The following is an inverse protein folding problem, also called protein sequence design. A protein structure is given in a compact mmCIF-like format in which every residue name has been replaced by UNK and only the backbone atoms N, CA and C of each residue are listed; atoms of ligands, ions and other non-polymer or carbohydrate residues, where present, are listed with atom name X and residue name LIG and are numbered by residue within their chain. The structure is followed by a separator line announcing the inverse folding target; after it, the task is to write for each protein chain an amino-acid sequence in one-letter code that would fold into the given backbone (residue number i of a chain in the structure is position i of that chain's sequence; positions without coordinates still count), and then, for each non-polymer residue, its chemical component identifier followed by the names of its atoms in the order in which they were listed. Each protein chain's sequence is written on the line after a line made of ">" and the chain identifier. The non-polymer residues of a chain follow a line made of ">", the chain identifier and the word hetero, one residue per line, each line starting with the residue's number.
data_IF_082101182137
#
_entry.id   IF_082101182137
#
_cell.length_a   1.000
_cell.length_b   1.000
_cell.length_c   1.000
_cell.angle_alpha   90.00
_cell.angle_beta   90.00
_cell.angle_gamma   90.00
#
_symmetry.space_group_name_H-M   'P 1'
#
loop_
_entity.id
_entity.type
_entity.pdbx_description
1 polymer ?
#
# COMPACT_ATOMS: atom_id res chain seq x y z
N UNK A 1 -19.36 20.19 4.89
CA UNK A 1 -18.43 20.77 3.93
C UNK A 1 -17.29 20.27 4.23
N UNK A 2 -17.15 19.95 2.41
CA UNK A 2 -16.12 19.10 2.12
C UNK A 2 -14.81 19.60 2.17
N UNK A 3 -13.36 19.17 3.35
CA UNK A 3 -12.55 19.36 2.76
C UNK A 3 -11.83 19.21 1.85
N UNK A 4 -11.05 20.32 0.98
CA UNK A 4 -10.47 20.04 0.08
C UNK A 4 -8.97 19.38 0.43
N UNK A 5 -8.45 18.58 -0.24
CA UNK A 5 -7.02 17.67 0.08
C UNK A 5 -6.24 18.43 -0.13
N UNK A 6 -4.69 19.08 0.06
CA UNK A 6 -3.82 19.94 -0.35
C UNK A 6 -3.79 18.90 -1.62
N UNK A 7 -3.12 18.82 -2.88
CA UNK A 7 -2.69 17.82 -3.74
C UNK A 7 -1.95 16.89 -3.62
N UNK A 8 -0.67 17.08 -2.43
CA UNK A 8 -0.03 16.08 -1.85
C UNK A 8 -0.52 15.36 -0.74
N UNK A 9 -1.41 15.95 0.24
CA UNK A 9 -2.20 15.25 1.01
C UNK A 9 -3.13 13.91 0.22
N UNK A 10 -3.86 14.47 -0.76
CA UNK A 10 -4.61 13.41 -1.58
C UNK A 10 -3.60 12.72 -2.76
N UNK A 11 -2.80 13.28 -3.34
CA UNK A 11 -1.73 12.01 -3.79
C UNK A 11 -1.15 11.06 -2.92
N UNK A 12 -0.85 11.44 -1.43
CA UNK A 12 -0.53 10.50 -0.72
C UNK A 12 -1.29 9.59 -0.13
N UNK A 13 -2.83 10.25 -0.09
CA UNK A 13 -3.54 9.43 0.22
C UNK A 13 -3.97 7.98 -0.53
N UNK A 14 -4.10 8.37 -1.91
CA UNK A 14 -3.91 7.89 -2.77
C UNK A 14 -2.93 5.98 -3.14
N UNK A 15 -1.66 6.91 -2.94
CA UNK A 15 -0.33 5.94 -2.32
C UNK A 15 -0.78 5.36 -1.23
N UNK A 16 -1.58 5.79 -0.48
CA UNK A 16 -1.22 4.80 0.91
C UNK A 16 -2.32 3.70 0.33
N UNK A 17 -3.23 3.91 0.14
CA UNK A 17 -4.47 2.70 -0.53
C UNK A 17 -3.79 1.62 -1.18
N UNK A 18 -3.17 2.04 -2.46
CA UNK A 18 -2.25 1.01 -2.99
C UNK A 18 -1.06 0.28 -2.21
N UNK A 19 -0.04 1.13 -1.63
CA UNK A 19 0.41 0.14 -0.93
C UNK A 19 -0.07 -0.54 0.68
N UNK A 20 -0.71 -0.52 0.75
CA UNK A 20 -1.51 -1.06 1.71
C UNK A 20 -1.97 -2.51 0.94
N UNK A 21 -2.53 -2.64 -0.26
CA UNK A 21 -2.62 -3.59 -0.78
C UNK A 21 -1.45 -4.46 -1.24
N UNK A 22 -0.54 -3.43 -1.54
CA UNK A 22 0.45 -3.83 -2.33
C UNK A 22 1.29 -4.75 -1.23
N UNK A 23 1.29 -4.38 0.30
CA UNK A 23 2.16 -4.65 1.06
C UNK A 23 1.47 -6.22 1.27
N UNK A 24 -0.11 -6.27 1.21
CA UNK A 24 -0.74 -7.63 1.45
C UNK A 24 -0.26 -8.64 0.54
N UNK A 25 -0.27 -8.23 -0.73
CA UNK A 25 -0.35 -9.24 -2.01
C UNK A 25 1.08 -9.65 -1.92
N UNK A 26 2.36 -9.00 -1.54
CA UNK A 26 3.53 -9.42 -1.18
C UNK A 26 4.17 -10.03 -0.23
N UNK A 27 3.03 -9.86 0.85
CA UNK A 27 3.02 -10.62 1.95
C UNK A 27 2.83 -12.49 1.49
N UNK A 28 1.59 -12.27 0.37
CA UNK A 28 1.03 -13.54 0.47
C UNK A 28 2.14 -14.24 -0.71
N UNK A 29 2.48 -13.57 -1.60
CA UNK A 29 3.36 -14.18 -2.31
C UNK A 29 5.04 -14.62 -1.93
N UNK A 30 5.00 -13.98 -1.00
CA UNK A 30 6.66 -14.34 -0.30
C UNK A 30 6.31 -15.64 0.77
N UNK A 31 5.08 -15.68 0.97
CA UNK A 31 5.21 -16.68 1.83
C UNK A 31 4.81 -18.19 1.18
N UNK A 32 3.97 -17.88 -0.20
CA UNK A 32 3.74 -19.25 -1.04
C UNK A 32 4.92 -19.17 -1.75
N UNK A 33 6.31 -18.42 -1.78
CA UNK A 33 7.32 -18.53 -2.69
C UNK A 33 8.55 -18.61 -1.88
N UNK A 34 9.37 -20.17 -1.40
CA UNK A 34 10.74 -19.60 -0.50
C UNK A 34 11.99 -19.42 -1.20
N UNK A 35 11.88 -18.93 -2.57
CA UNK A 35 12.66 -18.08 -3.59
C UNK A 35 12.56 -16.99 -3.02
N UNK A 36 11.38 -16.27 -3.33
CA UNK A 36 11.40 -14.74 -3.32
C UNK A 36 11.70 -13.90 -1.95
N UNK A 37 11.52 -15.13 -0.85
CA UNK A 37 12.34 -14.74 0.63
C UNK A 37 13.73 -14.81 0.85
N UNK A 38 14.47 -15.64 -0.12
CA UNK A 38 16.07 -16.00 -0.63
C UNK A 38 16.41 -14.92 -1.07
N UNK A 39 15.94 -14.66 -2.12
CA UNK A 39 16.30 -13.23 -3.44
C UNK A 39 16.27 -11.85 -2.49
N UNK A 40 14.83 -11.96 -1.22
CA UNK A 40 14.77 -10.17 -0.88
C UNK A 40 15.52 -10.20 0.55
N UNK A 41 16.04 -11.82 1.32
CA UNK A 41 16.97 -11.44 2.12
C UNK A 41 18.43 -10.94 1.77
N UNK A 42 19.26 -11.15 -0.03
CA UNK A 42 20.12 -11.19 -0.39
C UNK A 42 20.33 -9.96 -0.58
N UNK A 43 19.02 -8.96 -0.63
CA UNK A 43 19.05 -7.54 -0.80
C UNK A 43 19.50 -6.54 0.40
N UNK A 44 19.25 -7.01 1.05
CA UNK A 44 19.41 -6.17 2.83
C UNK A 44 19.71 -7.29 3.99
N UNK A 45 19.99 -8.32 3.65
CA UNK A 45 20.11 -9.17 5.24
C UNK A 45 18.94 -9.66 5.53
N UNK A 46 17.65 -9.07 5.29
CA UNK A 46 16.64 -9.68 5.86
C UNK A 46 15.38 -9.50 4.85
N UNK A 47 14.65 -10.27 4.54
CA UNK A 47 13.22 -10.42 3.65
C UNK A 47 12.24 -9.57 4.05
N UNK A 48 11.62 -9.60 5.40
CA UNK A 48 11.21 -8.16 6.16
C UNK A 48 11.65 -7.15 5.67
N UNK A 49 12.93 -6.77 5.45
CA UNK A 49 13.63 -5.17 5.33
C UNK A 49 13.13 -4.94 3.68
N UNK A 50 13.82 -6.16 2.67
CA UNK A 50 13.13 -5.45 1.80
C UNK A 50 12.27 -5.00 0.91
N UNK A 51 11.32 -6.30 2.35
CA UNK A 51 9.54 -5.88 1.91
C UNK A 51 9.13 -4.43 2.04
N UNK A 52 9.97 -4.10 3.36
CA UNK A 52 9.28 -2.63 3.80
C UNK A 52 10.21 -1.19 2.57
N UNK A 53 11.07 -2.03 2.44
CA UNK A 53 11.96 -0.79 1.21
C UNK A 53 10.62 -0.68 0.14
N UNK A 54 10.30 -1.91 -0.45
CA UNK A 54 9.46 -2.06 -1.71
C UNK A 54 8.23 -1.57 -1.38
N UNK A 55 7.43 -1.66 0.16
CA UNK A 55 6.68 -0.55 0.56
C UNK A 55 6.98 0.54 0.17
N UNK A 56 7.94 1.18 0.68
CA UNK A 56 8.56 2.45 1.11
C UNK A 56 8.62 3.20 -0.32
N UNK A 57 9.30 2.34 -1.32
CA UNK A 57 9.20 2.72 -2.84
C UNK A 57 7.89 3.09 -3.53
N UNK A 58 7.04 2.24 -3.53
CA UNK A 58 5.54 2.43 -3.76
C UNK A 58 5.12 3.39 -3.38
N UNK A 59 5.20 3.37 -1.80
CA UNK A 59 4.40 4.48 -1.40
C UNK A 59 4.85 6.03 -1.92
N UNK A 60 6.55 6.24 -1.66
CA UNK A 60 7.02 7.66 -2.81
C UNK A 60 6.50 7.43 -3.89
N UNK A 61 7.06 6.66 -4.24
CA UNK A 61 6.95 6.63 -6.38
C UNK A 61 5.44 6.97 -6.49
N UNK A 62 4.58 6.46 -5.87
CA UNK A 62 3.05 6.58 -6.57
C UNK A 62 2.40 7.75 -5.62
N UNK A 63 3.44 8.43 -4.38
CA UNK A 63 2.59 9.63 -3.84
C UNK A 63 3.01 10.87 -4.87
N UNK A 64 4.16 10.27 -5.19
CA UNK A 64 4.82 11.82 -5.85
C UNK A 64 4.01 11.61 -7.74
N UNK A 65 3.73 10.54 -7.57
CA UNK A 65 2.76 10.43 -9.20
C UNK A 65 1.58 11.22 -8.91
N UNK A 66 0.95 10.47 -7.88
CA UNK A 66 -0.72 11.06 -7.72
C UNK A 66 -1.14 12.33 -7.13
N UNK A 67 0.36 13.26 -6.73
CA UNK A 67 0.14 14.63 -6.15
C UNK A 67 -0.01 15.64 -7.63
N UNK A 68 -0.24 14.92 -8.90
CA UNK A 68 -0.39 15.68 -10.00
C UNK A 68 -1.92 14.86 -10.97
N UNK A 69 -2.58 14.05 -9.99
CA UNK A 69 -3.22 13.25 -10.54
C UNK A 69 -4.99 13.77 -10.29
N UNK A 70 -5.88 13.93 -10.97
CA UNK A 70 -7.58 14.55 -10.60
C UNK A 70 -8.17 13.70 -9.50
N UNK A 71 -7.89 12.47 -9.28
CA UNK A 71 -8.55 11.71 -8.76
C UNK A 71 -8.52 11.75 -7.27
N UNK A 72 -7.68 12.36 -6.81
CA UNK A 72 -8.11 13.30 -5.11
C UNK A 72 -8.32 14.17 -5.36
N UNK A 73 -8.39 15.13 -5.86
CA UNK A 73 -9.77 16.40 -5.98
C UNK A 73 -11.00 16.02 -6.26
N UNK A 74 -11.32 15.17 -6.65
CA UNK A 74 -12.78 14.51 -7.23
C UNK A 74 -12.94 13.64 -6.38
N UNK A 75 -12.62 12.84 -5.39
CA UNK A 75 -12.96 12.06 -4.54
C UNK A 75 -13.38 13.07 -3.04
N UNK A 76 -12.71 14.15 -3.17
CA UNK A 76 -12.74 14.78 -1.57
C UNK A 76 -11.59 14.33 -0.45
N UNK A 77 -12.00 14.66 0.76
CA UNK A 77 -11.52 14.64 2.14
C UNK A 77 -12.33 13.64 2.88
N UNK A 78 -13.41 13.08 2.46
CA UNK A 78 -14.55 12.19 3.21
C UNK A 78 -14.17 11.05 2.36
N UNK A 79 -14.58 11.36 0.80
CA UNK A 79 -14.66 10.33 -0.01
C UNK A 79 -12.63 9.55 0.37
N UNK A 80 -11.50 10.18 0.25
CA UNK A 80 -10.12 9.92 0.29
C UNK A 80 -10.20 9.06 1.95
N UNK A 81 -10.60 9.74 2.80
CA UNK A 81 -10.81 9.06 3.88
C UNK A 81 -11.67 7.74 3.88
N UNK A 82 -12.40 7.11 3.23
CA UNK A 82 -13.55 6.31 2.83
C UNK A 82 -12.83 5.05 2.29
N UNK A 83 -11.89 5.66 1.13
CA UNK A 83 -11.63 4.60 0.27
C UNK A 83 -10.01 4.23 1.03
N UNK A 84 -9.32 4.93 2.07
CA UNK A 84 -8.47 4.45 2.31
C UNK A 84 -8.74 3.52 3.55
N UNK A 85 -9.72 3.63 4.19
CA UNK A 85 -10.40 2.77 5.30
C UNK A 85 -10.79 1.49 4.89
N UNK A 86 -11.63 1.79 3.76
CA UNK A 86 -12.21 0.41 3.07
C UNK A 86 -11.07 -0.48 2.55
N UNK A 87 -9.83 0.63 1.97
CA UNK A 87 -8.24 -0.52 1.85
C UNK A 87 -7.74 -1.26 2.63
N UNK A 88 -7.38 -0.30 3.75
CA UNK A 88 -7.61 -1.11 5.13
C UNK A 88 -8.10 -2.16 5.59
N UNK A 89 -9.15 -2.10 5.74
CA UNK A 89 -10.11 -3.17 6.23
C UNK A 89 -9.92 -4.15 4.78
N UNK A 90 -10.02 -4.29 3.79
CA UNK A 90 -9.74 -5.71 2.59
C UNK A 90 -8.29 -6.19 2.80
N UNK A 91 -7.35 -5.18 3.10
CA UNK A 91 -6.22 -5.74 3.15
C UNK A 91 -5.93 -6.64 4.34
N UNK A 92 -6.40 -6.45 5.03
CA UNK A 92 -6.26 -6.68 7.11
C UNK A 92 -7.32 -8.15 6.81
N UNK A 93 -8.35 -8.17 6.41
CA UNK A 93 -9.27 -9.19 6.27
C UNK A 93 -8.38 -10.04 5.04
N UNK A 94 -7.59 -9.39 4.02
CA UNK A 94 -6.85 -10.35 3.42
C UNK A 94 -5.76 -11.43 3.64
N UNK A 95 -4.60 -10.47 5.11
CA UNK A 95 -3.65 -11.15 5.84
C UNK A 95 -4.17 -11.63 6.50
N UNK A 96 -5.47 -11.87 7.22
CA UNK A 96 -6.05 -12.69 8.21
C UNK A 96 -6.52 -13.89 7.80
N UNK A 97 -7.70 -13.88 6.42
CA UNK A 97 -7.64 -15.09 5.70
C UNK A 97 -6.70 -15.61 5.30
N UNK A 98 -5.63 -15.33 5.05
CA UNK A 98 -4.33 -15.76 4.12
C UNK A 98 -3.94 -16.72 5.17
N UNK A 99 -3.62 -16.22 6.34
CA UNK A 99 -2.56 -17.21 7.37
C UNK A 99 -3.93 -18.02 8.19
N UNK A 100 -4.84 -17.96 8.03
CA UNK A 100 -5.60 -18.63 8.69
C UNK A 100 -6.12 -19.89 7.92
N UNK A 101 -5.94 -19.89 6.47
CA UNK A 101 -6.83 -21.04 5.62
C UNK A 101 -5.31 -21.34 4.36
N UNK A 102 -4.16 -20.83 4.31
CA UNK A 102 -2.95 -21.05 3.76
C UNK A 102 -1.88 -21.47 4.32
#
# INVERSE_FOLDING_TARGET
>A
MEYSLNRHAGGFALSACIAILFNTALAWLKDSMPALNSWMASLSGHHWTTHGLFDLAVFIGLGLVFSHAPLPERLGGDGMAKLLAACTVAAGLGLLLWFLFV
#
